data_IF_457113304965
#
_entry.id   IF_457113304965
#
_cell.length_a   1.000
_cell.length_b   1.000
_cell.length_c   1.000
_cell.angle_alpha   90.00
_cell.angle_beta   90.00
_cell.angle_gamma   90.00
#
_symmetry.space_group_name_H-M   'P 1'
#
loop_
_entity.id
_entity.type
_entity.pdbx_description
1 polymer ?
#
# COMPACT_ATOMS: atom_id res chain seq x y z
N UNK A 1 29.98 30.64 5.96
CA UNK A 1 29.05 29.72 5.33
C UNK A 1 28.75 28.62 6.57
N UNK A 2 29.83 28.75 7.73
CA UNK A 2 29.86 27.83 8.76
C UNK A 2 28.32 28.01 9.38
N UNK A 3 28.26 29.37 9.71
CA UNK A 3 27.28 29.48 10.28
C UNK A 3 25.40 29.26 9.62
N UNK A 4 25.30 29.27 8.76
CA UNK A 4 24.43 28.84 7.52
C UNK A 4 24.40 27.26 7.65
N UNK A 5 25.85 26.69 7.53
CA UNK A 5 25.54 25.21 7.70
C UNK A 5 24.80 24.80 8.83
N UNK A 6 25.68 25.11 10.19
CA UNK A 6 24.68 25.13 11.64
C UNK A 6 23.52 25.25 11.51
N UNK A 7 22.64 26.00 10.99
CA UNK A 7 21.34 26.99 10.89
C UNK A 7 20.79 25.86 9.87
N UNK A 8 21.33 25.08 8.87
CA UNK A 8 20.74 24.02 8.36
C UNK A 8 20.59 22.73 8.58
N UNK A 9 21.62 22.15 9.68
CA UNK A 9 22.01 21.07 10.67
C UNK A 9 21.40 21.10 11.50
N UNK A 10 20.60 22.24 12.52
CA UNK A 10 20.18 22.20 13.52
C UNK A 10 18.86 21.33 13.73
N UNK A 11 18.41 21.06 12.71
CA UNK A 11 17.22 19.97 12.19
C UNK A 11 17.24 19.62 11.12
N UNK A 12 18.61 18.09 10.33
CA UNK A 12 18.13 17.67 9.25
C UNK A 12 17.04 17.29 8.02
N UNK A 13 15.94 16.87 9.21
CA UNK A 13 14.86 16.45 8.90
C UNK A 13 13.93 17.69 8.34
N UNK A 14 13.51 18.58 9.23
CA UNK A 14 12.37 19.33 9.29
C UNK A 14 12.62 20.95 8.26
N UNK A 15 14.43 21.08 8.25
CA UNK A 15 14.97 22.35 7.87
C UNK A 15 14.45 22.69 6.56
N UNK A 16 14.92 21.28 5.75
CA UNK A 16 14.90 20.57 4.44
C UNK A 16 13.14 21.18 3.52
N UNK A 17 12.42 20.81 5.05
CA UNK A 17 10.96 20.68 4.20
C UNK A 17 10.29 21.76 4.18
N UNK A 18 10.99 22.73 5.53
CA UNK A 18 10.71 24.17 5.39
C UNK A 18 10.97 24.97 4.91
N UNK A 19 12.23 25.00 3.59
CA UNK A 19 12.58 25.17 2.96
C UNK A 19 12.04 25.28 1.60
N UNK A 20 11.76 24.34 1.52
CA UNK A 20 10.86 23.61 0.68
C UNK A 20 9.16 24.17 0.03
N UNK A 21 8.63 24.62 1.37
CA UNK A 21 7.31 24.50 1.67
C UNK A 21 7.09 25.75 0.89
N UNK A 22 8.50 27.05 1.51
CA UNK A 22 8.02 28.30 1.88
C UNK A 22 9.20 29.22 0.87
N UNK A 23 10.00 28.47 -0.09
CA UNK A 23 11.01 29.35 -1.21
C UNK A 23 10.19 29.78 -2.12
N UNK A 24 9.04 29.77 -2.71
CA UNK A 24 8.14 30.01 -3.83
C UNK A 24 7.19 31.26 -3.15
N UNK A 25 7.13 31.75 -1.84
CA UNK A 25 6.66 33.02 -0.92
C UNK A 25 7.51 34.08 -0.89
N UNK A 26 9.24 33.90 -1.21
CA UNK A 26 9.90 34.80 -1.06
C UNK A 26 10.34 35.25 -2.56
N UNK A 27 10.45 36.68 -3.04
CA UNK A 27 10.86 38.03 -4.12
C UNK A 27 12.32 37.62 -3.49
N UNK A 28 13.15 37.12 -4.85
CA UNK A 28 14.67 37.22 -5.11
C UNK A 28 14.88 39.04 -4.91
N UNK A 29 15.48 39.20 -4.71
CA UNK A 29 15.85 40.49 -4.34
C UNK A 29 17.02 41.03 -5.52
N UNK A 30 17.61 39.61 -6.08
CA UNK A 30 18.50 39.52 -6.99
C UNK A 30 17.75 39.73 -8.33
N UNK A 31 16.28 39.94 -8.30
CA UNK A 31 15.73 39.79 -9.76
C UNK A 31 15.46 41.66 -9.78
N UNK A 32 15.50 42.30 -8.85
CA UNK A 32 15.04 43.67 -8.99
C UNK A 32 14.02 44.06 -9.40
N UNK A 33 14.13 45.19 -10.58
CA UNK A 33 12.64 45.38 -11.64
C UNK A 33 12.67 44.29 -12.19
N UNK A 34 11.46 42.90 -11.92
CA UNK A 34 11.41 41.92 -12.85
C UNK A 34 9.91 42.47 -13.39
N UNK A 35 9.95 43.13 -14.84
CA UNK A 35 8.27 43.54 -15.22
C UNK A 35 7.68 42.47 -15.68
N UNK A 36 8.36 41.46 -16.56
CA UNK A 36 7.75 40.43 -17.02
C UNK A 36 7.66 39.30 -15.93
N UNK A 37 8.45 39.07 -14.91
CA UNK A 37 8.31 38.20 -14.29
C UNK A 37 9.26 37.10 -14.41
N UNK A 38 9.90 36.96 -15.39
CA UNK A 38 10.75 35.63 -16.31
C UNK A 38 12.13 35.31 -14.72
N UNK A 39 13.03 36.98 -14.68
CA UNK A 39 13.90 36.35 -13.45
C UNK A 39 13.45 35.65 -12.51
N UNK A 40 12.62 36.15 -12.27
CA UNK A 40 12.19 35.66 -10.68
C UNK A 40 11.82 33.74 -11.18
N UNK A 41 11.02 33.82 -12.40
CA UNK A 41 11.00 32.25 -12.76
C UNK A 41 11.92 31.50 -12.80
N UNK A 42 12.97 31.79 -13.38
CA UNK A 42 13.85 31.40 -13.88
C UNK A 42 14.94 31.53 -12.09
N UNK A 43 14.95 32.20 -11.33
CA UNK A 43 15.46 31.78 -10.20
C UNK A 43 14.78 30.76 -9.09
N UNK A 44 13.17 30.61 -9.76
CA UNK A 44 12.80 29.66 -8.89
C UNK A 44 12.57 28.08 -9.18
N UNK A 45 13.24 28.09 -10.75
CA UNK A 45 13.60 26.94 -11.38
C UNK A 45 14.75 25.46 -10.86
N UNK A 46 15.99 27.11 -10.63
CA UNK A 46 16.77 26.87 -10.41
C UNK A 46 16.72 26.50 -8.76
N UNK A 47 16.43 27.27 -7.90
CA UNK A 47 15.87 26.73 -6.75
C UNK A 47 15.11 25.23 -6.72
N UNK A 48 14.40 24.93 -7.35
CA UNK A 48 13.70 23.65 -7.47
C UNK A 48 14.76 22.65 -7.92
N UNK A 49 15.57 22.49 -8.94
CA UNK A 49 16.66 22.11 -9.57
C UNK A 49 17.19 21.44 -7.96
N UNK A 50 17.87 22.42 -7.26
CA UNK A 50 18.60 22.08 -6.28
C UNK A 50 18.04 21.52 -4.86
N UNK A 51 16.50 21.74 -4.76
CA UNK A 51 16.18 20.90 -4.03
C UNK A 51 16.02 19.21 -4.08
N UNK A 52 15.76 19.65 -5.54
CA UNK A 52 15.79 17.90 -6.57
C UNK A 52 16.96 17.29 -6.07
N UNK A 53 18.54 17.54 -6.26
CA UNK A 53 19.82 17.48 -6.17
C UNK A 53 19.99 17.17 -4.71
N UNK A 54 19.46 18.19 -3.46
CA UNK A 54 19.36 17.50 -2.17
C UNK A 54 18.50 16.54 -1.88
N UNK A 55 16.99 16.23 -2.44
CA UNK A 55 16.32 15.15 -2.63
C UNK A 55 17.37 13.91 -2.65
N UNK A 56 17.94 13.88 -3.43
CA UNK A 56 18.53 12.22 -4.52
C UNK A 56 19.91 12.19 -3.50
N UNK A 57 20.57 13.13 -3.06
CA UNK A 57 21.69 12.99 -2.02
C UNK A 57 20.80 12.61 -0.77
N UNK A 58 19.37 13.09 -0.14
CA UNK A 58 19.13 12.35 0.88
C UNK A 58 19.03 10.85 0.96
N UNK A 59 18.68 10.55 -0.19
CA UNK A 59 18.50 9.09 -0.96
C UNK A 59 19.57 8.33 -0.12
N UNK A 60 20.84 8.90 -0.93
CA UNK A 60 22.03 8.46 -0.75
C UNK A 60 22.77 8.58 1.05
N UNK A 61 22.20 9.41 1.91
CA UNK A 61 22.40 9.42 3.36
C UNK A 61 21.16 8.09 3.98
N UNK A 62 20.24 8.55 3.34
CA UNK A 62 18.62 7.18 4.31
C UNK A 62 19.03 6.07 4.42
N UNK A 63 18.79 6.11 2.82
CA UNK A 63 18.74 4.60 2.26
C UNK A 63 20.61 3.80 2.32
N UNK A 64 21.51 4.29 2.08
CA UNK A 64 23.29 3.88 2.43
C UNK A 64 23.74 4.29 3.26
N UNK A 65 22.92 4.76 4.14
CA UNK A 65 23.71 5.52 5.49
C UNK A 65 25.06 6.30 5.43
N UNK A 66 25.22 6.97 4.15
CA UNK A 66 26.04 7.90 3.93
C UNK A 66 26.43 9.17 4.51
N UNK A 67 26.47 9.37 5.70
CA UNK A 67 26.36 10.54 6.43
C UNK A 67 27.38 11.49 5.98
N UNK A 68 28.56 11.00 5.25
CA UNK A 68 29.57 11.73 4.73
C UNK A 68 29.31 13.11 4.08
N UNK A 69 27.44 12.45 3.20
CA UNK A 69 27.02 13.93 2.13
C UNK A 69 26.02 14.56 3.09
N UNK A 70 26.06 14.74 4.50
CA UNK A 70 25.03 15.50 4.83
C UNK A 70 25.66 17.29 4.56
N UNK A 71 26.68 17.48 4.72
CA UNK A 71 27.16 18.98 4.15
C UNK A 71 26.46 19.57 2.87
N UNK A 72 26.79 18.58 1.97
CA UNK A 72 26.64 18.90 0.35
C UNK A 72 24.73 18.57 0.41
N UNK A 73 24.13 17.74 1.22
CA UNK A 73 23.03 17.69 1.09
C UNK A 73 22.20 18.71 2.01
N UNK A 74 22.93 19.36 2.37
CA UNK A 74 22.66 20.87 3.78
C UNK A 74 22.61 22.07 2.18
N UNK A 75 23.88 21.92 2.05
CA UNK A 75 24.01 23.03 0.75
C UNK A 75 22.97 23.28 -0.44
N UNK A 76 23.09 22.07 -0.73
CA UNK A 76 21.97 21.73 -1.94
C UNK A 76 20.52 21.96 -1.84
N UNK A 77 19.77 21.65 -0.64
CA UNK A 77 18.41 21.68 0.32
C UNK A 77 18.39 22.79 0.62
N UNK A 78 18.79 23.43 1.23
CA UNK A 78 18.63 24.64 2.06
C UNK A 78 19.50 25.98 1.81
N UNK A 79 20.95 26.30 1.55
CA UNK A 79 21.60 27.21 1.30
C UNK A 79 21.58 27.63 0.35
N UNK A 80 21.94 27.05 -0.67
CA UNK A 80 21.42 27.04 -2.33
C UNK A 80 20.37 27.79 -2.58
N UNK A 81 18.60 27.62 -2.27
CA UNK A 81 17.42 27.85 -2.02
C UNK A 81 17.54 29.15 -1.46
N UNK A 82 17.71 29.26 -0.70
CA UNK A 82 17.84 30.26 0.19
C UNK A 82 18.43 31.39 -0.35
N UNK A 83 19.96 31.27 -0.85
CA UNK A 83 20.54 32.04 -1.33
C UNK A 83 20.03 32.79 -2.94
N UNK A 84 19.21 32.07 -3.56
CA UNK A 84 18.66 32.25 -5.08
C UNK A 84 17.48 33.10 -4.26
N UNK A 85 17.03 32.90 -3.62
CA UNK A 85 15.57 33.60 -3.36
C UNK A 85 15.49 34.40 -2.01
N UNK A 86 16.91 34.79 -1.68
CA UNK A 86 16.50 35.53 -0.42
C UNK A 86 15.30 37.19 -0.59
N UNK A 87 14.76 37.59 0.02
CA UNK A 87 14.37 38.96 -0.14
C UNK A 87 13.14 38.68 0.85
N UNK A 88 12.18 39.82 0.38
CA UNK A 88 10.85 40.04 0.83
C UNK A 88 9.57 38.75 0.41
N UNK A 89 9.27 37.96 1.76
CA UNK A 89 7.96 37.69 1.44
C UNK A 89 6.89 37.93 1.12
N UNK A 90 5.84 37.59 -0.29
CA UNK A 90 4.81 37.34 -0.65
C UNK A 90 3.68 36.43 -0.49
N UNK A 91 2.56 36.62 -0.58
CA UNK A 91 1.55 35.68 -0.64
C UNK A 91 1.01 35.50 -2.14
N UNK A 92 1.03 34.16 -2.35
CA UNK A 92 0.41 33.49 -3.49
C UNK A 92 -1.20 33.65 -3.73
N UNK A 93 -1.62 33.20 -2.20
CA UNK A 93 -3.29 32.81 -2.53
C UNK A 93 -3.80 34.05 -1.37
N UNK A 94 -4.79 34.50 -1.96
CA UNK A 94 -5.58 36.05 -1.47
C UNK A 94 -6.26 34.85 0.12
N UNK A 95 -5.70 36.28 0.89
CA UNK A 95 -6.10 35.79 2.32
C UNK A 95 -4.88 34.67 3.20
N UNK A 96 -4.52 34.31 2.15
CA UNK A 96 -3.11 33.72 2.71
C UNK A 96 -2.02 34.47 4.17
N UNK A 97 -1.71 33.99 4.95
CA UNK A 97 -1.26 33.89 6.06
C UNK A 97 0.17 34.51 5.89
N UNK A 98 0.64 35.59 6.34
CA UNK A 98 2.43 36.33 6.02
C UNK A 98 2.93 35.66 6.90
N UNK A 99 3.39 34.73 6.66
CA UNK A 99 4.14 33.84 7.73
C UNK A 99 4.78 32.62 7.18
N UNK A 100 6.04 32.34 7.46
CA UNK A 100 6.52 30.47 6.93
C UNK A 100 5.83 29.57 7.53
N UNK A 101 4.84 28.90 6.96
CA UNK A 101 4.26 27.82 6.94
C UNK A 101 5.01 26.24 7.42
N UNK A 102 4.73 25.81 8.02
CA UNK A 102 5.67 24.42 8.26
C UNK A 102 5.17 23.32 7.36
N UNK A 103 6.14 22.47 6.46
CA UNK A 103 6.09 21.49 6.08
C UNK A 103 5.00 20.89 5.78
N UNK A 104 3.88 21.09 4.27
CA UNK A 104 2.90 20.53 4.52
C UNK A 104 3.02 18.65 3.80
N UNK A 105 4.39 18.42 3.49
CA UNK A 105 4.99 16.95 2.91
C UNK A 105 4.27 16.08 3.95
N UNK A 106 4.55 15.96 5.25
CA UNK A 106 4.23 15.08 6.23
C UNK A 106 3.09 14.53 6.21
N UNK A 107 2.28 15.87 6.48
CA UNK A 107 0.59 15.12 6.43
C UNK A 107 0.21 14.44 5.01
N UNK A 108 0.82 14.97 4.21
CA UNK A 108 0.34 14.62 2.32
C UNK A 108 1.02 13.18 2.44
N UNK A 109 2.10 12.71 2.90
CA UNK A 109 3.03 11.40 2.90
C UNK A 109 2.02 10.73 3.76
N UNK A 110 1.71 10.85 5.02
CA UNK A 110 0.76 10.03 5.89
C UNK A 110 -0.75 9.59 4.81
N UNK A 111 -1.20 10.41 4.27
CA UNK A 111 -2.46 10.90 3.88
C UNK A 111 -2.40 9.67 2.61
N UNK A 112 -1.22 9.94 1.70
CA UNK A 112 -0.55 8.94 0.49
C UNK A 112 -0.79 7.61 0.96
N UNK A 113 0.58 7.12 2.13
CA UNK A 113 0.39 5.85 2.58
C UNK A 113 -0.80 5.13 3.11
N UNK A 114 -1.74 6.13 3.99
CA UNK A 114 -3.16 5.38 4.30
C UNK A 114 -3.69 5.59 2.95
N UNK A 115 -4.05 6.12 1.64
CA UNK A 115 -4.51 5.70 0.56
C UNK A 115 -4.00 4.39 -0.29
N UNK A 116 -2.72 4.34 -0.07
CA UNK A 116 -2.25 3.25 -0.98
C UNK A 116 -2.56 1.99 -0.20
N UNK A 117 -2.38 2.03 0.98
CA UNK A 117 -3.32 0.83 1.78
C UNK A 117 -4.82 0.87 1.83
N UNK A 118 -5.62 1.50 1.51
CA UNK A 118 -7.08 1.21 1.38
C UNK A 118 -7.12 1.21 0.04
N UNK A 119 -6.12 1.31 -1.08
CA UNK A 119 -6.14 0.69 -2.64
C UNK A 119 -6.18 -0.66 -2.63
N UNK A 120 -5.07 -1.05 -1.85
CA UNK A 120 -4.46 -2.35 -1.96
C UNK A 120 -5.33 -3.50 -1.34
N UNK A 121 -6.13 -3.27 -0.65
CA UNK A 121 -7.48 -4.13 0.64
C UNK A 121 -8.40 -3.85 -0.72
N UNK A 122 -8.73 -2.98 -1.02
CA UNK A 122 -9.75 -3.10 -2.87
C UNK A 122 -9.34 -3.80 -4.08
N UNK A 123 -7.67 -3.66 -3.86
CA UNK A 123 -7.15 -4.36 -4.85
C UNK A 123 -7.67 -5.96 -5.09
N UNK A 124 -6.92 -6.69 -3.59
CA UNK A 124 -7.32 -7.74 -2.97
C UNK A 124 -8.89 -8.30 -2.93
N UNK A 125 -9.51 -7.22 -2.96
CA UNK A 125 -11.25 -8.27 -2.57
C UNK A 125 -11.38 -8.01 -4.35
N UNK A 126 -11.28 -6.75 -5.21
CA UNK A 126 -11.26 -7.16 -6.70
C UNK A 126 -10.71 -8.29 -7.07
N UNK A 127 -9.48 -8.59 -7.03
CA UNK A 127 -9.16 -10.01 -7.49
C UNK A 127 -9.31 -11.22 -6.84
N UNK A 128 -9.75 -11.10 -5.54
CA UNK A 128 -10.68 -12.43 -4.97
C UNK A 128 -12.45 -12.86 -5.55
N UNK A 129 -12.62 -11.90 -6.21
CA UNK A 129 -13.58 -11.89 -7.17
C UNK A 129 -13.62 -12.96 -8.54
N UNK A 130 -12.31 -12.93 -8.89
CA UNK A 130 -11.95 -13.44 -10.31
C UNK A 130 -12.53 -13.63 -11.52
N UNK A 131 -13.29 -12.23 -11.48
CA UNK A 131 -13.73 -11.61 -12.50
C UNK A 131 -13.28 -10.46 -13.30
N UNK A 132 -11.88 -9.86 -12.31
CA UNK A 132 -11.08 -9.05 -12.61
C UNK A 132 -9.73 -9.49 -12.98
N UNK A 133 -8.93 -9.32 -13.98
CA UNK A 133 -7.80 -9.78 -13.88
C UNK A 133 -6.98 -8.68 -13.68
N UNK A 134 -6.52 -7.98 -12.41
CA UNK A 134 -6.16 -6.93 -12.25
C UNK A 134 -4.55 -7.39 -12.02
N UNK A 135 -3.57 -6.95 -12.86
CA UNK A 135 -2.68 -7.23 -12.49
C UNK A 135 -1.69 -6.22 -11.58
N UNK A 136 -2.23 -5.19 -11.68
CA UNK A 136 -1.59 -4.13 -10.53
C UNK A 136 -2.84 -3.44 -9.79
N UNK A 137 -2.00 -2.65 -8.87
CA UNK A 137 -3.00 -1.76 -8.32
C UNK A 137 -3.03 -0.52 -9.14
N UNK A 138 -1.82 -0.02 -9.61
CA UNK A 138 -1.56 1.19 -10.53
C UNK A 138 -2.78 1.03 -11.55
N UNK A 139 -2.81 -0.10 -12.36
CA UNK A 139 -4.16 -0.09 -13.06
C UNK A 139 -5.66 -0.08 -12.53
N UNK A 140 -5.42 -1.06 -11.14
CA UNK A 140 -6.74 -0.53 -10.62
C UNK A 140 -6.85 1.51 -10.40
N UNK A 141 -5.87 2.35 -9.98
CA UNK A 141 -6.11 3.53 -10.16
C UNK A 141 -6.60 4.19 -11.05
N UNK A 142 -5.59 4.00 -12.01
CA UNK A 142 -5.65 4.53 -12.82
C UNK A 142 -6.70 4.21 -14.49
N UNK A 143 -6.70 3.08 -14.46
CA UNK A 143 -8.21 2.60 -15.16
C UNK A 143 -9.33 2.37 -14.73
N UNK A 144 -9.08 1.82 -14.13
CA UNK A 144 -10.56 0.65 -13.49
C UNK A 144 -11.36 1.81 -12.36
N UNK A 145 -10.78 2.72 -11.29
CA UNK A 145 -11.17 3.55 -10.37
C UNK A 145 -12.84 4.01 -11.09
N UNK A 146 -12.23 5.20 -12.43
CA UNK A 146 -13.10 5.69 -12.40
C UNK A 146 -13.87 5.36 -13.06
N UNK A 147 -13.83 3.79 -13.82
CA UNK A 147 -15.66 3.20 -14.48
C UNK A 147 -15.86 2.47 -13.43
N UNK A 148 -15.48 2.03 -12.04
CA UNK A 148 -16.47 1.42 -11.02
C UNK A 148 -16.93 2.65 -10.48
N UNK A 149 -16.25 3.66 -9.96
CA UNK A 149 -16.88 4.61 -9.40
C UNK A 149 -18.56 5.01 -10.08
N UNK A 150 -18.28 5.21 -11.43
CA UNK A 150 -19.68 5.41 -12.51
C UNK A 150 -20.56 4.30 -12.25
N UNK A 151 -19.97 3.25 -12.14
CA UNK A 151 -21.11 2.04 -12.08
C UNK A 151 -21.89 1.93 -10.66
N UNK A 152 -20.59 2.17 -9.94
CA UNK A 152 -21.92 2.40 -8.37
C UNK A 152 -22.61 3.78 -8.33
N UNK A 153 -21.73 4.69 -8.74
CA UNK A 153 -23.05 6.65 -8.84
C UNK A 153 -24.09 6.75 -9.66
N UNK A 154 -23.86 6.36 -10.69
CA UNK A 154 -24.68 6.82 -12.24
C UNK A 154 -26.14 5.94 -11.77
N UNK A 155 -26.48 4.67 -11.45
CA UNK A 155 -27.49 3.73 -11.04
C UNK A 155 -28.49 4.66 -10.15
N UNK A 156 -27.82 4.97 -8.89
CA UNK A 156 -28.21 5.94 -7.69
C UNK A 156 -28.76 7.32 -8.37
N UNK A 157 -28.01 7.71 -9.45
CA UNK A 157 -28.57 9.17 -9.86
C UNK A 157 -29.78 9.11 -10.21
N UNK A 158 -29.54 8.13 -11.67
CA UNK A 158 -30.66 8.16 -13.23
C UNK A 158 -31.95 7.19 -12.76
N UNK A 159 -31.74 6.32 -12.07
CA UNK A 159 -32.71 4.65 -12.14
C UNK A 159 -33.79 5.28 -10.93
N UNK A 160 -35.12 4.52 -11.07
CA UNK A 160 -35.79 4.19 -9.78
C UNK A 160 -35.02 3.70 -8.32
N UNK A 161 -35.53 4.20 -6.95
CA UNK A 161 -34.62 3.87 -6.22
C UNK A 161 -34.69 2.45 -5.39
N UNK A 162 -35.40 1.59 -5.67
CA UNK A 162 -35.22 0.46 -5.44
C UNK A 162 -34.45 -0.68 -6.62
N UNK A 163 -34.70 -0.65 -8.16
CA UNK A 163 -34.03 -0.88 -9.18
C UNK A 163 -32.10 -0.36 -9.36
N UNK A 164 -32.21 0.63 -8.29
CA UNK A 164 -30.84 1.53 -8.51
C UNK A 164 -29.90 0.67 -7.28
N UNK A 165 -30.61 0.71 -6.40
CA UNK A 165 -29.77 -0.08 -5.08
C UNK A 165 -29.64 -1.60 -5.89
N UNK A 166 -30.41 -2.27 -6.31
CA UNK A 166 -30.51 -3.89 -6.52
C UNK A 166 -29.22 -3.68 -7.90
N UNK A 167 -29.56 -3.19 -8.70
CA UNK A 167 -28.10 -3.42 -9.54
C UNK A 167 -26.93 -2.77 -8.93
N UNK A 168 -26.51 -1.88 -8.13
CA UNK A 168 -25.16 -1.95 -7.39
C UNK A 168 -24.67 -2.91 -6.19
N UNK A 169 -25.74 -3.42 -5.54
CA UNK A 169 -25.62 -4.28 -4.34
C UNK A 169 -25.32 -5.68 -5.73
N UNK A 170 -25.65 -6.15 -6.75
CA UNK A 170 -25.33 -6.93 -7.41
C UNK A 170 -23.95 -6.62 -8.30
N UNK A 171 -23.36 -5.40 -8.52
CA UNK A 171 -22.39 -5.35 -8.84
C UNK A 171 -21.35 -5.32 -7.62
N UNK A 172 -21.82 -5.06 -6.91
CA UNK A 172 -21.09 -5.14 -5.25
C UNK A 172 -20.68 -6.42 -5.56
N UNK A 173 -21.82 -7.49 -5.56
CA UNK A 173 -21.50 -8.65 -5.41
C UNK A 173 -20.31 -9.46 -6.10
N UNK A 174 -20.94 -9.09 -7.23
CA UNK A 174 -20.08 -9.51 -8.31
C UNK A 174 -18.63 -9.39 -8.38
N UNK A 175 -18.11 -8.49 -7.84
CA UNK A 175 -16.88 -8.03 -7.72
C UNK A 175 -15.85 -8.21 -6.33
N UNK A 176 -17.22 -8.53 -5.65
CA UNK A 176 -16.40 -8.49 -4.08
C UNK A 176 -16.41 -7.23 -3.28
N UNK A 177 -16.89 -6.26 -3.93
CA UNK A 177 -16.70 -5.11 -2.89
C UNK A 177 -17.56 -4.80 -1.91
N UNK A 178 -16.79 -4.56 -0.19
CA UNK A 178 -17.59 -4.49 0.87
C UNK A 178 -18.23 -3.16 0.67
N UNK A 179 -19.09 -2.86 1.71
CA UNK A 179 -19.22 -1.61 1.93
C UNK A 179 -17.93 -0.51 2.60
N UNK A 180 -17.05 -0.93 3.10
CA UNK A 180 -16.09 -0.60 3.80
C UNK A 180 -15.09 0.14 2.17
N UNK A 181 -15.25 -0.90 1.60
CA UNK A 181 -14.70 -0.22 0.20
C UNK A 181 -15.05 0.50 -0.76
N UNK A 182 -16.85 0.32 -0.73
CA UNK A 182 -17.60 1.80 -1.17
C UNK A 182 -17.31 2.88 -0.87
N UNK A 183 -17.09 2.84 0.51
CA UNK A 183 -16.32 4.41 1.47
C UNK A 183 -15.45 4.53 1.16
N UNK A 184 -14.32 3.87 0.77
CA UNK A 184 -12.94 4.00 0.13
C UNK A 184 -13.06 4.47 -1.67
N UNK A 185 -13.84 3.96 -2.30
CA UNK A 185 -14.23 4.28 -3.80
C UNK A 185 -14.38 5.88 -3.69
N UNK A 186 -15.63 6.14 -2.67
CA UNK A 186 -15.63 7.52 -2.65
C UNK A 186 -14.85 8.45 -2.38
N UNK A 187 -13.99 8.30 -1.04
CA UNK A 187 -13.21 9.15 -0.63
C UNK A 187 -11.79 9.11 -1.76
N UNK A 188 -11.12 8.15 -1.87
CA UNK A 188 -10.52 8.47 -3.02
C UNK A 188 -10.32 8.93 -4.33
N UNK A 189 -11.63 8.96 -4.54
CA UNK A 189 -12.36 9.90 -5.84
C UNK A 189 -12.98 11.27 -5.51
N UNK A 190 -12.27 11.69 -4.30
CA UNK A 190 -12.28 13.23 -3.90
C UNK A 190 -11.66 13.99 -4.58
N UNK A 191 -11.19 14.61 -5.56
CA UNK A 191 -10.57 15.91 -6.00
C UNK A 191 -10.57 17.01 -5.77
N UNK A 192 -9.70 18.36 -5.51
CA UNK A 192 -9.84 19.35 -5.16
C UNK A 192 -10.57 20.48 -6.31
N UNK A 193 -11.52 21.13 -6.51
CA UNK A 193 -12.39 21.26 -7.47
C UNK A 193 -13.07 20.33 -8.33
N UNK A 194 -13.31 18.97 -7.78
CA UNK A 194 -13.82 18.96 -8.43
C UNK A 194 -15.71 18.67 -7.29
N UNK A 195 -16.91 18.10 -8.32
CA UNK A 195 -17.39 17.94 -7.30
C UNK A 195 -17.37 16.50 -6.39
N UNK A 196 -18.25 16.30 -5.21
CA UNK A 196 -18.24 15.20 -4.88
C UNK A 196 -19.23 14.28 -5.57
N UNK A 197 -18.39 12.48 -5.83
CA UNK A 197 -19.24 11.72 -6.60
C UNK A 197 -20.42 11.37 -6.05
N UNK A 198 -20.90 11.81 -4.67
CA UNK A 198 -21.96 11.16 -4.36
C UNK A 198 -23.17 12.38 -4.07
N UNK A 199 -22.63 13.69 -5.11
CA UNK A 199 -23.68 14.75 -4.53
C UNK A 199 -24.84 14.31 -5.83
N UNK A 200 -25.76 15.24 -5.34
CA UNK A 200 -27.01 14.62 -6.33
C UNK A 200 -27.71 13.12 -5.62
N UNK A 201 -27.33 12.46 -5.20
CA UNK A 201 -28.01 11.34 -4.61
C UNK A 201 -28.77 11.57 -3.17
N UNK A 202 -29.82 11.29 -3.28
CA UNK A 202 -30.81 11.37 -1.75
C UNK A 202 -30.22 10.58 -1.13
N UNK A 203 -30.16 11.09 0.64
CA UNK A 203 -29.84 10.40 1.65
C UNK A 203 -30.61 8.97 2.27
N UNK A 204 -31.93 8.75 1.17
CA UNK A 204 -32.93 7.73 1.50
C UNK A 204 -32.45 6.67 0.84
N UNK A 205 -31.79 6.81 -0.78
CA UNK A 205 -31.44 6.14 -1.05
C UNK A 205 -30.11 5.51 -0.88
N UNK A 206 -28.85 6.10 -0.39
CA UNK A 206 -27.56 5.89 0.68
C UNK A 206 -28.49 5.00 1.83
N UNK A 207 -29.31 5.40 2.38
CA UNK A 207 -29.64 4.35 3.24
C UNK A 207 -30.02 2.73 2.85
N UNK A 208 -31.51 2.93 2.04
CA UNK A 208 -32.12 2.01 1.22
C UNK A 208 -30.45 1.04 0.77
N UNK A 209 -29.90 1.18 0.07
CA UNK A 209 -28.57 0.75 -0.41
C UNK A 209 -27.71 0.50 0.76
N UNK A 210 -27.38 0.65 1.90
CA UNK A 210 -27.00 -0.32 2.98
C UNK A 210 -27.92 -0.96 3.79
N UNK A 211 -29.20 -0.84 3.72
CA UNK A 211 -30.33 -1.90 4.40
C UNK A 211 -29.80 -2.99 3.17
N UNK A 212 -30.26 -2.86 1.97
CA UNK A 212 -29.81 -4.02 1.00
C UNK A 212 -28.98 -4.83 1.39
N UNK A 213 -27.85 -4.53 1.05
CA UNK A 213 -26.17 -4.65 1.18
C UNK A 213 -26.21 -5.83 2.21
N UNK A 214 -26.76 -5.13 3.52
CA UNK A 214 -27.05 -6.19 5.25
C UNK A 214 -27.66 -7.06 5.11
N UNK A 215 -28.96 -6.84 4.67
CA UNK A 215 -29.77 -8.09 4.38
C UNK A 215 -29.26 -8.92 3.15
N UNK A 216 -28.63 -8.61 2.36
CA UNK A 216 -28.23 -9.74 1.16
C UNK A 216 -26.46 -10.31 2.15
N UNK A 217 -26.32 -9.61 3.16
CA UNK A 217 -24.77 -10.17 3.64
C UNK A 217 -24.86 -11.93 3.83
N UNK A 218 -26.32 -12.29 4.39
CA UNK A 218 -26.41 -13.77 4.45
C UNK A 218 -26.59 -15.09 3.51
N UNK A 219 -26.44 -14.67 2.27
CA UNK A 219 -26.51 -15.12 1.05
C UNK A 219 -25.54 -15.25 0.33
N UNK A 220 -24.65 -13.77 0.73
CA UNK A 220 -23.07 -13.74 -0.60
C UNK A 220 -21.99 -14.61 0.10
N UNK A 221 -21.55 -14.81 -1.13
CA UNK A 221 -20.39 -15.52 -1.69
C UNK A 221 -19.01 -14.88 -1.07
N UNK A 222 -18.55 -14.68 0.22
CA UNK A 222 -17.58 -13.90 0.45
C UNK A 222 -16.15 -14.07 0.26
N UNK A 223 -15.73 -14.16 -0.58
CA UNK A 223 -14.19 -14.50 -1.56
C UNK A 223 -12.86 -14.37 -1.30
N UNK A 224 -12.90 -12.97 -0.26
CA UNK A 224 -11.85 -12.60 0.46
C UNK A 224 -11.78 -13.06 1.83
N UNK A 225 -10.52 -13.28 2.06
CA UNK A 225 -10.21 -14.11 3.86
C UNK A 225 -10.35 -13.17 4.73
N UNK A 226 -10.35 -11.91 4.87
CA UNK A 226 -10.42 -10.54 5.82
C UNK A 226 -11.43 -10.26 5.77
N UNK A 227 -12.56 -10.39 5.05
CA UNK A 227 -14.42 -10.28 4.91
C UNK A 227 -14.93 -11.18 5.36
N UNK A 228 -14.13 -12.40 5.90
CA UNK A 228 -14.66 -13.67 6.31
C UNK A 228 -15.02 -13.75 8.09
N UNK A 229 -15.83 -13.07 9.22
CA UNK A 229 -16.44 -13.45 10.01
C UNK A 229 -16.35 -14.82 10.51
N UNK A 230 -15.06 -15.08 11.02
CA UNK A 230 -15.76 -16.56 12.24
C UNK A 230 -15.86 -15.78 13.59
N UNK A 231 -17.20 -17.09 14.03
CA UNK A 231 -17.40 -16.62 15.62
C UNK A 231 -15.99 -16.71 16.50
N UNK A 232 -15.51 -15.64 17.36
CA UNK A 232 -14.58 -15.95 18.18
C UNK A 232 -13.37 -15.56 17.85
N UNK A 233 -12.95 -15.02 16.37
CA UNK A 233 -11.90 -14.09 16.13
C UNK A 233 -11.77 -12.69 16.32
N UNK A 234 -11.64 -11.83 17.09
CA UNK A 234 -11.64 -10.47 16.82
C UNK A 234 -10.80 -9.62 15.09
N UNK A 235 -11.56 -9.52 14.48
CA UNK A 235 -10.90 -9.00 13.80
C UNK A 235 -9.44 -8.43 14.40
N UNK A 236 -8.38 -8.27 13.49
CA UNK A 236 -6.91 -8.02 14.16
C UNK A 236 -7.39 -6.58 13.72
N UNK A 237 -7.01 -5.38 14.93
CA UNK A 237 -6.71 -3.98 14.21
C UNK A 237 -5.23 -4.02 13.43
N UNK A 238 -5.87 -4.13 11.80
CA UNK A 238 -4.43 -3.81 11.12
C UNK A 238 -3.61 -2.56 11.67
N UNK A 239 -2.62 -3.31 12.88
CA UNK A 239 -1.59 -3.01 13.26
C UNK A 239 -1.23 -1.19 11.94
N UNK A 240 -1.60 -0.03 13.09
CA UNK A 240 -1.18 1.26 12.33
C UNK A 240 0.15 1.25 12.97
N UNK A 241 1.32 0.64 11.59
CA UNK A 241 2.82 0.82 11.83
C UNK A 241 3.02 2.73 11.27
N UNK A 242 3.39 3.37 12.06
CA UNK A 242 4.12 4.63 11.48
C UNK A 242 5.17 4.06 10.87
N UNK A 243 5.31 4.21 9.91
CA UNK A 243 6.43 4.01 9.36
C UNK A 243 7.06 6.01 8.06
N UNK A 244 7.85 6.34 9.32
CA UNK A 244 8.47 7.75 9.05
C UNK A 244 9.24 7.20 7.82
N UNK A 245 9.34 7.84 7.07
CA UNK A 245 10.07 8.07 6.09
C UNK A 245 10.76 7.36 4.85
N UNK A 246 9.43 5.98 4.46
CA UNK A 246 9.86 4.99 3.60
C UNK A 246 9.94 5.38 2.19
N UNK A 247 10.70 5.65 0.80
CA UNK A 247 10.24 5.86 -0.04
C UNK A 247 9.39 5.01 -0.83
N UNK A 248 8.26 4.89 -0.56
CA UNK A 248 7.12 3.79 -1.68
C UNK A 248 7.82 3.89 -3.27
N UNK A 249 9.00 2.37 -3.63
CA UNK A 249 9.28 2.37 -4.67
C UNK A 249 8.49 1.22 -5.38
N UNK A 250 7.54 1.77 -6.12
CA UNK A 250 6.78 1.03 -7.21
C UNK A 250 7.92 0.91 -8.49
N UNK A 251 8.95 -0.19 -8.08
CA UNK A 251 9.74 -0.43 -9.20
C UNK A 251 11.14 -0.65 -8.51
N UNK A 252 10.91 -2.67 -7.99
CA UNK A 252 11.56 -3.55 -8.72
C UNK A 252 11.40 -4.96 -8.35
N UNK A 253 11.39 -5.77 -9.41
CA UNK A 253 10.72 -7.17 -9.14
C UNK A 253 12.33 -7.43 -8.74
N UNK A 254 12.01 -8.64 -7.59
CA UNK A 254 13.22 -9.51 -6.95
C UNK A 254 14.78 -9.02 -7.13
N UNK A 255 15.41 -9.43 -5.88
CA UNK A 255 16.17 -10.26 -5.45
C UNK A 255 16.54 -10.14 -4.13
N UNK A 256 16.69 -11.03 -3.16
CA UNK A 256 17.14 -10.87 -1.47
C UNK A 256 16.52 -10.57 -0.45
N UNK A 257 16.01 -11.60 0.15
CA UNK A 257 15.67 -12.21 1.42
C UNK A 257 16.78 -12.40 2.11
N UNK A 258 17.57 -11.33 3.03
CA UNK A 258 18.07 -11.83 4.50
C UNK A 258 18.58 -10.36 5.29
N UNK A 259 17.36 -10.81 6.69
CA UNK A 259 17.97 -9.90 8.03
C UNK A 259 17.10 -10.77 8.67
N UNK A 260 16.80 -11.59 9.28
CA UNK A 260 15.91 -11.98 10.54
C UNK A 260 17.06 -11.07 11.94
N UNK A 261 15.72 -10.31 12.30
CA UNK A 261 16.11 -10.17 13.72
C UNK A 261 15.21 -10.39 14.58
N UNK A 262 15.45 -11.24 15.46
CA UNK A 262 14.22 -11.83 16.82
C UNK A 262 13.86 -10.66 17.62
N UNK A 263 12.29 -10.69 17.50
CA UNK A 263 12.44 -9.83 18.92
C UNK A 263 11.59 -11.03 19.18
N UNK A 264 11.66 -11.74 20.33
CA UNK A 264 11.02 -12.79 21.44
C UNK A 264 10.22 -11.59 22.60
N UNK A 265 8.94 -12.17 22.23
CA UNK A 265 7.44 -11.47 23.35
C UNK A 265 7.68 -13.18 23.84
N UNK A 266 7.69 -13.26 25.41
CA UNK A 266 7.27 -14.33 25.76
C UNK A 266 5.98 -13.90 26.40
N UNK A 267 4.98 -14.84 26.03
CA UNK A 267 3.94 -15.17 26.72
C UNK A 267 3.48 -16.22 27.14
N UNK A 268 3.14 -16.28 28.92
CA UNK A 268 3.24 -17.57 29.53
C UNK A 268 2.27 -18.28 28.55
N UNK A 269 2.18 -19.72 28.79
CA UNK A 269 1.44 -20.41 28.85
C UNK A 269 -0.21 -20.50 29.13
N UNK A 270 -1.49 -20.37 28.67
CA UNK A 270 -2.59 -20.89 29.24
C UNK A 270 -2.91 -22.32 28.63
N UNK A 271 -2.18 -23.81 29.48
CA UNK A 271 -2.92 -24.82 28.65
C UNK A 271 -4.68 -24.96 28.42
N UNK A 272 -5.43 -24.97 27.59
CA UNK A 272 -6.44 -25.05 27.38
C UNK A 272 -6.93 -26.15 25.81
N UNK A 273 -6.95 -27.31 26.00
CA UNK A 273 -7.52 -28.50 24.82
C UNK A 273 -6.41 -28.20 23.48
N UNK A 274 -5.79 -29.73 23.60
CA UNK A 274 -5.66 -30.26 22.41
C UNK A 274 -6.93 -30.71 21.65
N UNK A 275 -7.53 -29.81 20.83
CA UNK A 275 -8.61 -30.07 19.68
C UNK A 275 -8.07 -29.60 18.07
N UNK A 276 -7.94 -30.16 17.23
CA UNK A 276 -7.04 -30.70 15.89
C UNK A 276 -7.62 -29.05 15.30
N UNK A 277 -6.53 -27.98 15.26
CA UNK A 277 -6.89 -26.42 14.46
C UNK A 277 -7.83 -26.68 13.56
N UNK A 278 -6.93 -27.68 12.53
CA UNK A 278 -8.30 -28.29 11.80
C UNK A 278 -9.71 -28.21 11.72
N UNK A 279 -10.20 -29.26 12.35
CA UNK A 279 -11.41 -29.59 12.74
C UNK A 279 -12.35 -28.54 13.28
N UNK A 280 -11.58 -27.45 13.98
CA UNK A 280 -12.50 -25.97 14.55
C UNK A 280 -12.26 -25.75 13.46
N UNK A 281 -11.79 -24.98 12.77
CA UNK A 281 -11.46 -24.19 10.97
C UNK A 281 -12.70 -24.96 10.34
N UNK A 282 -13.02 -26.40 10.31
CA UNK A 282 -13.78 -26.86 9.63
C UNK A 282 -15.39 -26.74 10.35
N UNK A 283 -15.43 -26.95 11.39
CA UNK A 283 -17.02 -26.38 12.22
C UNK A 283 -17.04 -25.57 12.02
N UNK A 284 -16.42 -24.62 12.25
CA UNK A 284 -16.32 -22.86 12.12
C UNK A 284 -16.88 -22.73 10.89
N UNK A 285 -16.30 -23.06 9.53
CA UNK A 285 -16.83 -22.97 8.30
C UNK A 285 -18.15 -23.39 7.64
N UNK A 286 -18.64 -25.05 8.70
CA UNK A 286 -19.59 -25.27 8.54
C UNK A 286 -21.09 -24.79 9.35
N UNK A 287 -20.29 -23.78 10.21
CA UNK A 287 -21.41 -23.10 11.10
C UNK A 287 -21.94 -21.69 10.24
N UNK A 288 -20.92 -20.90 9.23
CA UNK A 288 -20.64 -20.15 8.52
C UNK A 288 -21.69 -20.24 6.99
N UNK A 289 -21.44 -21.43 6.55
CA UNK A 289 -22.88 -22.06 5.83
C UNK A 289 -24.19 -22.43 5.99
N UNK A 290 -24.08 -22.70 7.02
CA UNK A 290 -25.29 -22.95 7.53
C UNK A 290 -26.31 -21.25 8.50
N UNK A 291 -25.45 -20.22 8.23
CA UNK A 291 -25.63 -19.17 8.06
C UNK A 291 -25.99 -18.38 6.89
N UNK A 292 -25.85 -19.35 6.25
CA UNK A 292 -25.78 -19.22 4.23
C UNK A 292 -24.19 -18.26 3.55
N UNK A 293 -23.19 -18.05 4.42
CA UNK A 293 -21.99 -17.62 3.35
C UNK A 293 -21.44 -18.94 3.24
N UNK A 294 -21.60 -19.07 1.41
CA UNK A 294 -20.81 -19.81 1.11
C UNK A 294 -19.34 -19.59 0.85
N UNK A 295 -18.28 -20.66 1.70
CA UNK A 295 -16.98 -19.81 1.79
C UNK A 295 -16.37 -21.27 0.29
N UNK A 296 -15.48 -20.51 -0.48
CA UNK A 296 -15.23 -21.50 -1.74
C UNK A 296 -13.94 -21.70 -1.27
N UNK A 297 -12.95 -21.94 -0.74
CA UNK A 297 -11.33 -22.74 -0.47
C UNK A 297 -11.18 -23.91 -1.82
N UNK A 298 -10.47 -23.16 -2.51
CA UNK A 298 -9.74 -24.12 -3.40
C UNK A 298 -8.21 -24.73 -2.77
N UNK A 299 -8.45 -26.06 -2.06
CA UNK A 299 -7.29 -26.40 -1.50
C UNK A 299 -6.74 -27.40 -1.77
N UNK A 300 -5.65 -27.30 -2.71
CA UNK A 300 -4.99 -28.32 -3.52
C UNK A 300 -4.64 -29.37 -2.95
N UNK A 301 -5.55 -30.99 -2.95
CA UNK A 301 -5.59 -32.14 -2.05
C UNK A 301 -4.03 -32.42 -1.34
N UNK A 302 -3.74 -32.73 -0.78
CA UNK A 302 -2.96 -33.28 -0.77
C UNK A 302 -3.12 -34.77 0.18
N UNK A 303 -3.78 -36.02 -0.82
CA UNK A 303 -4.23 -37.16 0.03
C UNK A 303 -3.21 -37.43 0.87
N UNK A 304 -3.27 -38.10 2.02
CA UNK A 304 -2.56 -38.90 3.12
C UNK A 304 -3.39 -40.47 2.92
N UNK A 305 -2.32 -41.34 2.55
CA UNK A 305 -2.01 -42.44 2.95
C UNK A 305 -0.80 -43.43 3.65
N UNK A 306 -1.12 -43.74 4.75
CA UNK A 306 -0.42 -44.56 5.58
C UNK A 306 -0.52 -45.87 5.90
N UNK A 307 -0.03 -46.89 5.40
CA UNK A 307 -0.26 -48.20 5.80
C UNK A 307 1.49 -49.37 5.78
N UNK A 308 1.73 -49.54 6.91
CA UNK A 308 2.20 -50.78 7.52
C UNK A 308 3.51 -51.51 6.18
N UNK A 309 4.55 -51.54 6.92
CA UNK A 309 5.57 -52.91 6.15
C UNK A 309 4.97 -53.72 6.07
N UNK A 310 4.91 -54.78 5.01
CA UNK A 310 4.69 -56.25 4.80
C UNK A 310 6.03 -57.20 4.23
N UNK A 311 6.71 -57.63 4.90
CA UNK A 311 7.92 -59.04 4.58
C UNK A 311 7.41 -59.90 3.76
N UNK A 312 7.59 -60.37 2.29
CA UNK A 312 7.33 -61.56 1.66
C UNK A 312 8.65 -61.58 0.40
N UNK A 313 9.08 -62.81 0.23
CA UNK A 313 10.33 -64.09 -0.37
C UNK A 313 9.71 -64.05 -1.86
N UNK A 314 10.37 -64.03 -3.14
CA UNK A 314 10.16 -64.71 -4.22
C UNK A 314 11.23 -64.47 -5.24
N UNK A 315 12.01 -65.22 -5.35
CA UNK A 315 12.75 -66.20 -6.87
C UNK A 315 12.11 -66.15 -7.91
N UNK A 316 12.80 -66.03 -9.51
CA UNK A 316 14.01 -65.91 -9.89
C UNK A 316 13.85 -65.68 -11.08
N UNK A 317 15.13 -65.56 -11.56
CA UNK A 317 15.75 -65.66 -12.87
C UNK A 317 15.44 -64.74 -14.13
N UNK A 318 16.22 -64.04 -15.02
CA UNK A 318 17.16 -64.75 -15.97
C UNK A 318 18.13 -63.84 -16.56
N UNK A 319 19.79 -64.15 -16.55
CA UNK A 319 20.68 -63.75 -17.31
C UNK A 319 20.77 -62.52 -18.28
N UNK A 320 21.73 -61.61 -18.54
CA UNK A 320 22.92 -61.82 -19.84
C UNK A 320 23.65 -60.78 -19.18
N UNK A 321 24.93 -60.93 -20.24
CA UNK A 321 26.49 -60.93 -19.57
C UNK A 321 26.67 -60.04 -20.50
N UNK A 322 28.14 -59.47 -19.57
CA UNK A 322 29.90 -58.86 -20.53
C UNK A 322 29.43 -57.37 -19.89
N UNK A 323 30.60 -56.98 -19.90
CA UNK A 323 32.19 -56.93 -19.25
C UNK A 323 32.98 -56.18 -19.47
N UNK A 324 34.32 -56.40 -18.84
CA UNK A 324 35.00 -55.63 -18.80
C UNK A 324 35.78 -54.87 -17.58
N UNK A 325 36.74 -55.25 -16.58
CA UNK A 325 38.01 -53.91 -16.54
C UNK A 325 37.85 -53.09 -15.99
N UNK A 326 38.59 -52.47 -15.32
CA UNK A 326 39.39 -52.39 -14.54
C UNK A 326 39.92 -51.87 -13.41
N UNK A 327 40.24 -51.81 -12.20
CA UNK A 327 41.35 -51.50 -11.10
C UNK A 327 41.92 -50.05 -11.20
N UNK A 328 42.01 -49.20 -9.65
CA UNK A 328 42.44 -48.92 -9.50
C UNK A 328 42.14 -47.57 -8.49
N UNK A 329 42.93 -48.00 -7.09
CA UNK A 329 42.60 -47.43 -5.74
C UNK A 329 44.05 -46.13 -5.69
N UNK A 330 43.96 -45.23 -5.01
CA UNK A 330 44.52 -44.62 -4.31
C UNK A 330 44.32 -43.35 -3.71
N UNK A 331 44.00 -43.10 -2.71
CA UNK A 331 44.14 -42.00 -2.21
C UNK A 331 45.41 -40.34 -2.38
N UNK A 332 44.51 -39.58 -1.04
CA UNK A 332 45.25 -38.10 -0.59
C UNK A 332 45.80 -37.63 -1.54
N UNK A 333 45.63 -36.45 -1.72
CA UNK A 333 45.99 -35.42 -0.09
C UNK A 333 45.37 -33.55 -0.50
N UNK A 334 44.85 -32.92 0.32
CA UNK A 334 45.01 -31.50 0.60
C UNK A 334 46.19 -31.10 -0.67
N UNK A 335 45.42 -29.57 -0.62
CA UNK A 335 45.80 -28.13 -0.25
C UNK A 335 44.65 -27.20 -0.57
#
# INVERSE_FOLDING_TARGET
MDERIDLSMSDPDLVPLLIQENYINYRPSSAGKDDNGMKRMSLLARAAESIADGDIVNVQIRRYRQWQLSQIGSLASCIIPAALLHGQRETLEQGERNFNRFGGWLGKNSTMGKNYRLLEDMHVHLLASRESNLGSRSALRLDYLTLVLKRLTDPLKNLPKDEAVEKVVEFMDLYSISMEDFDTIMELSKFKGRPNPLDGIQPAVKAALTRAYNKGSSSRVVRAADLVTLPGVKKSLKKRVAAMLEPVDETLAEENIENEEEITSETEDQEDDLDDPEKKLQSDLESLSSKGIQVQMDLKGSGSSSAKKGRGRGTAATSDAKGGRGSGAAAKRKR
#
